data_IF_187714569565
#
_entry.id   IF_187714569565
#
_cell.length_a   1.000
_cell.length_b   1.000
_cell.length_c   1.000
_cell.angle_alpha   90.00
_cell.angle_beta   90.00
_cell.angle_gamma   90.00
#
_symmetry.space_group_name_H-M   'P 1'
#
loop_
_entity.id
_entity.type
_entity.pdbx_description
1 polymer ?
#
# COMPACT_ATOMS: atom_id res chain seq x y z
N UNK A 1 -57.97 8.33 34.29
CA UNK A 1 -57.00 7.62 34.59
C UNK A 1 -55.74 7.88 33.32
N UNK A 2 -54.65 8.59 33.01
CA UNK A 2 -54.24 8.60 32.27
C UNK A 2 -52.44 8.59 32.76
N UNK A 3 -51.49 8.05 31.75
CA UNK A 3 -50.18 7.90 31.54
C UNK A 3 -49.61 6.72 31.69
N UNK A 4 -47.96 6.16 31.12
CA UNK A 4 -47.81 5.87 30.48
C UNK A 4 -47.01 4.87 30.23
N UNK A 5 -46.80 4.44 28.70
CA UNK A 5 -45.68 4.10 28.50
C UNK A 5 -44.71 3.53 28.84
N UNK A 6 -43.90 2.44 28.50
CA UNK A 6 -42.45 2.09 28.22
C UNK A 6 -42.12 0.80 27.20
N UNK A 7 -41.56 0.99 26.20
CA UNK A 7 -40.96 0.56 25.13
C UNK A 7 -39.45 0.63 25.49
N UNK A 8 -39.21 -0.75 25.45
CA UNK A 8 -37.37 -0.79 25.47
C UNK A 8 -36.63 -1.68 24.52
N UNK A 9 -36.62 -0.54 23.20
CA UNK A 9 -35.74 -1.25 22.26
C UNK A 9 -34.36 -0.80 23.21
N UNK A 10 -33.49 -2.07 22.97
CA UNK A 10 -32.13 -1.72 23.27
C UNK A 10 -31.30 -1.89 22.57
N UNK A 11 -31.29 -0.92 22.11
CA UNK A 11 -30.30 -0.58 20.62
C UNK A 11 -29.01 -0.54 21.38
N UNK A 12 -27.94 -1.70 21.29
CA UNK A 12 -27.06 -2.54 21.43
C UNK A 12 -25.89 -2.04 20.02
N UNK A 13 -25.76 -0.55 19.50
CA UNK A 13 -24.89 -0.16 18.38
C UNK A 13 -23.95 0.69 19.55
N UNK A 14 -23.03 -0.87 19.57
CA UNK A 14 -21.40 0.06 20.15
C UNK A 14 -20.34 -0.48 19.20
N UNK A 15 -19.80 0.74 19.08
CA UNK A 15 -18.47 1.07 17.66
C UNK A 15 -17.71 -0.19 18.12
N UNK A 16 -18.02 -0.91 16.67
CA UNK A 16 -16.44 -1.32 16.33
C UNK A 16 -15.62 -0.43 15.18
N UNK A 17 -15.06 0.92 15.71
CA UNK A 17 -14.63 1.51 14.42
C UNK A 17 -12.95 1.72 14.81
N UNK A 18 -12.53 0.67 15.22
CA UNK A 18 -11.24 0.37 15.76
C UNK A 18 -10.72 -0.07 14.48
N UNK A 19 -9.83 0.08 13.52
CA UNK A 19 -9.37 -0.74 12.63
C UNK A 19 -9.93 -0.98 11.05
N UNK A 20 -11.33 -0.50 10.04
CA UNK A 20 -11.62 -0.31 9.55
C UNK A 20 -11.56 0.23 8.33
N UNK A 21 -10.85 1.42 8.69
CA UNK A 21 -10.34 3.16 7.69
C UNK A 21 -9.14 3.30 7.96
N UNK A 22 -8.00 2.99 6.74
CA UNK A 22 -6.76 3.86 7.27
C UNK A 22 -6.97 5.42 8.13
N UNK A 23 -6.41 5.48 9.21
CA UNK A 23 -6.45 6.88 9.81
C UNK A 23 -5.13 7.90 8.63
N UNK A 24 -5.56 9.06 8.49
CA UNK A 24 -4.70 9.93 8.13
C UNK A 24 -3.66 10.39 9.02
N UNK A 25 -2.91 10.68 8.38
CA UNK A 25 -1.97 10.90 9.50
C UNK A 25 -0.27 11.99 8.60
N UNK A 26 -0.05 13.03 9.27
CA UNK A 26 0.81 13.90 8.45
C UNK A 26 2.50 13.35 8.15
N UNK A 27 2.95 13.55 7.51
CA UNK A 27 3.86 13.40 7.16
C UNK A 27 5.33 13.34 8.03
N UNK A 28 5.16 14.73 8.67
CA UNK A 28 6.07 14.96 9.79
C UNK A 28 5.85 14.31 11.06
N UNK A 29 4.30 13.95 11.25
CA UNK A 29 3.65 13.19 12.79
C UNK A 29 4.81 12.12 13.02
N UNK A 30 5.24 12.75 14.50
CA UNK A 30 6.49 12.12 15.10
C UNK A 30 5.68 10.34 15.46
N UNK A 31 4.84 10.39 14.92
CA UNK A 31 3.88 8.89 15.34
C UNK A 31 4.89 7.87 14.06
N UNK A 32 4.86 8.68 12.47
CA UNK A 32 5.71 8.14 11.69
C UNK A 32 7.10 7.72 11.78
N UNK A 33 8.00 8.54 12.48
CA UNK A 33 9.50 8.51 12.91
C UNK A 33 10.06 6.58 13.17
N UNK A 34 9.00 5.91 13.71
CA UNK A 34 9.60 4.55 13.77
C UNK A 34 9.04 3.49 12.37
N UNK A 35 8.65 4.03 11.72
CA UNK A 35 8.16 3.63 10.94
C UNK A 35 8.87 4.06 10.03
N UNK A 36 9.85 5.30 9.27
CA UNK A 36 10.93 5.50 8.67
C UNK A 36 11.95 5.10 8.90
N UNK A 37 12.02 4.86 10.09
CA UNK A 37 13.62 4.21 10.57
C UNK A 37 13.78 2.54 10.03
N UNK A 38 12.31 2.08 10.33
CA UNK A 38 12.08 0.58 10.08
C UNK A 38 12.24 0.89 8.59
N UNK A 39 11.33 1.16 7.59
CA UNK A 39 11.76 1.46 5.98
C UNK A 39 13.21 1.70 5.61
N UNK A 40 13.90 2.10 6.25
CA UNK A 40 15.39 2.66 5.93
C UNK A 40 16.01 1.58 6.41
N UNK A 41 15.67 0.66 6.67
CA UNK A 41 16.51 -0.96 6.76
C UNK A 41 16.10 -1.49 5.28
N UNK A 42 15.29 -1.43 4.35
CA UNK A 42 14.87 -1.73 3.34
C UNK A 42 16.03 -1.28 2.04
N UNK A 43 16.79 -2.05 1.47
CA UNK A 43 17.14 -1.72 -0.01
C UNK A 43 16.40 -0.81 -1.26
N UNK A 44 15.43 0.19 -0.88
CA UNK A 44 14.36 0.49 -1.93
C UNK A 44 14.90 0.65 -2.96
N UNK A 45 15.86 1.40 -3.38
CA UNK A 45 17.03 1.80 -4.20
C UNK A 45 17.37 0.35 -5.16
N UNK A 46 17.75 -0.69 -4.69
CA UNK A 46 17.92 -2.02 -5.34
C UNK A 46 16.80 -2.19 -6.03
N UNK A 47 15.55 -2.23 -4.90
CA UNK A 47 14.26 -2.88 -5.65
C UNK A 47 13.24 -1.94 -6.20
N UNK A 48 14.61 -0.79 -7.02
CA UNK A 48 13.92 0.21 -7.89
C UNK A 48 12.90 1.35 -7.32
N UNK A 49 11.96 1.28 -6.12
CA UNK A 49 11.66 2.01 -5.50
C UNK A 49 11.63 3.49 -5.57
N UNK A 50 11.00 4.69 -5.67
CA UNK A 50 11.14 5.95 -5.29
C UNK A 50 11.19 6.33 -4.24
N UNK A 51 12.28 7.23 -4.26
CA UNK A 51 11.95 7.88 -2.70
C UNK A 51 10.58 8.51 -2.40
N UNK A 52 10.17 8.60 -1.19
CA UNK A 52 9.18 8.92 -1.33
C UNK A 52 8.74 10.46 -0.53
N UNK A 53 8.14 11.15 -1.66
CA UNK A 53 8.14 12.75 -1.26
C UNK A 53 7.42 13.18 -0.63
N UNK A 54 7.76 14.39 0.19
CA UNK A 54 7.57 14.73 1.40
C UNK A 54 6.14 14.96 2.19
N UNK A 55 5.70 15.68 0.08
CA UNK A 55 3.98 16.20 0.25
C UNK A 55 3.01 15.38 -0.03
N UNK A 56 3.61 13.79 0.12
CA UNK A 56 2.61 12.96 0.36
C UNK A 56 1.76 12.60 0.56
N UNK A 57 0.48 12.36 0.74
CA UNK A 57 -0.81 11.91 1.30
C UNK A 57 -0.87 10.65 2.10
N UNK A 58 -0.32 10.51 3.84
CA UNK A 58 -0.29 8.89 4.41
C UNK A 58 -1.71 8.94 5.03
N UNK A 59 -1.26 7.74 4.80
CA UNK A 59 -2.57 6.78 5.57
C UNK A 59 -2.47 5.69 6.66
N UNK A 60 -2.49 5.74 7.86
CA UNK A 60 -1.63 4.13 8.73
C UNK A 60 -3.12 3.44 9.00
N UNK A 61 -2.95 1.69 8.11
CA UNK A 61 -3.98 1.27 8.39
C UNK A 61 -3.31 0.50 9.62
N UNK A 62 -4.19 0.08 10.73
CA UNK A 62 -3.59 -0.83 11.88
C UNK A 62 -4.40 -1.89 11.82
N UNK A 63 -4.03 -2.75 11.83
CA UNK A 63 -4.74 -4.28 11.26
C UNK A 63 -5.08 -4.87 12.83
N UNK A 64 -6.29 -5.05 12.94
CA UNK A 64 -6.95 -5.77 14.23
C UNK A 64 -7.14 -7.43 14.02
N UNK A 65 -7.33 -7.72 13.02
CA UNK A 65 -7.95 -9.48 12.17
C UNK A 65 -6.39 -10.06 12.62
N UNK A 66 -6.63 -11.28 13.25
CA UNK A 66 -5.59 -11.49 13.85
C UNK A 66 -4.81 -12.95 13.04
N UNK A 67 -5.57 -13.07 11.75
CA UNK A 67 -4.78 -13.50 10.38
C UNK A 67 -4.49 -12.94 9.35
N UNK A 68 -3.90 -11.26 9.19
CA UNK A 68 -3.53 -10.63 8.33
C UNK A 68 -1.68 -10.82 8.07
N UNK A 69 -1.12 -11.30 7.31
CA UNK A 69 0.20 -11.11 7.06
C UNK A 69 1.25 -9.53 7.48
N UNK A 70 0.68 -8.98 8.04
CA UNK A 70 1.15 -7.85 8.83
C UNK A 70 0.09 -7.50 9.91
N UNK A 71 0.82 -6.23 10.90
CA UNK A 71 0.35 -5.28 12.08
C UNK A 71 0.00 -4.20 11.53
N UNK A 72 0.88 -3.50 10.94
CA UNK A 72 0.29 -2.18 10.47
C UNK A 72 0.81 -2.02 8.95
N UNK A 73 -0.16 -1.28 8.03
CA UNK A 73 0.03 -0.83 7.21
C UNK A 73 0.37 0.91 6.27
N UNK A 74 1.43 1.62 6.12
CA UNK A 74 1.37 2.65 5.44
C UNK A 74 1.01 2.75 4.32
N UNK A 75 0.23 3.75 3.88
CA UNK A 75 -0.42 3.70 2.41
C UNK A 75 -0.04 5.28 1.88
N UNK A 76 0.82 5.41 1.14
CA UNK A 76 1.14 7.09 0.73
C UNK A 76 0.67 6.99 -0.76
N UNK A 77 0.06 8.34 -0.35
CA UNK A 77 0.17 8.57 -2.11
C UNK A 77 0.47 10.39 -2.57
N UNK A 78 1.34 9.96 -3.86
CA UNK A 78 2.09 10.99 -4.11
C UNK A 78 2.23 11.20 -5.60
N UNK A 79 3.04 10.99 -5.90
CA UNK A 79 3.18 10.98 -7.81
C UNK A 79 2.74 9.21 -8.17
N UNK A 80 3.26 8.40 -6.77
CA UNK A 80 2.82 6.74 -7.34
C UNK A 80 1.82 6.90 -5.88
N UNK A 81 1.38 5.59 -6.00
CA UNK A 81 0.75 4.81 -4.56
C UNK A 81 1.48 4.01 -4.38
N UNK A 82 1.62 3.78 -2.97
CA UNK A 82 2.84 3.15 -2.48
C UNK A 82 2.26 2.09 -1.27
N UNK A 83 2.26 0.82 -0.87
CA UNK A 83 1.77 0.34 0.44
C UNK A 83 3.69 0.01 1.07
N UNK A 84 3.61 0.53 2.66
CA UNK A 84 4.83 -0.28 3.06
C UNK A 84 3.82 -1.10 4.06
N UNK A 85 4.82 -1.97 4.65
CA UNK A 85 4.36 -3.35 5.63
C UNK A 85 4.85 -3.50 6.79
N UNK A 86 4.33 -3.44 7.80
CA UNK A 86 5.34 -3.93 9.30
C UNK A 86 4.90 -5.14 9.97
N UNK A 87 5.39 -5.65 10.77
CA UNK A 87 5.33 -6.51 11.61
C UNK A 87 5.59 -5.52 12.84
N UNK A 88 4.81 -5.79 14.16
CA UNK A 88 5.20 -5.53 15.32
C UNK A 88 5.90 -6.17 16.64
N UNK A 89 6.74 -6.75 16.78
CA UNK A 89 7.09 -7.84 17.30
C UNK A 89 7.15 -7.56 18.69
N UNK A 90 6.62 -8.24 19.78
CA UNK A 90 6.61 -7.88 21.13
C UNK A 90 7.05 -7.38 21.88
N UNK A 91 8.48 -6.98 21.80
CA UNK A 91 9.11 -6.09 21.95
C UNK A 91 9.81 -4.59 21.94
N UNK A 92 7.91 -4.23 21.09
CA UNK A 92 7.46 -3.12 20.52
C UNK A 92 8.94 -1.98 19.86
N UNK A 93 8.91 -2.67 18.76
CA UNK A 93 9.54 -2.08 17.60
C UNK A 93 8.66 -1.83 16.28
N UNK A 94 9.30 -1.68 15.16
CA UNK A 94 8.83 -2.23 13.78
C UNK A 94 9.88 -3.09 13.32
N UNK A 95 9.34 -3.65 12.27
CA UNK A 95 9.52 -4.13 11.39
C UNK A 95 9.48 -3.79 9.64
N UNK A 96 10.27 -3.51 8.79
CA UNK A 96 9.79 -3.70 7.37
C UNK A 96 9.71 -4.93 6.99
N UNK A 97 8.63 -5.51 6.59
CA UNK A 97 8.18 -7.03 6.07
C UNK A 97 7.62 -6.72 4.43
N UNK A 98 7.13 -6.01 3.89
CA UNK A 98 7.17 -5.19 2.36
C UNK A 98 6.88 -4.23 2.13
N UNK A 99 6.74 -4.07 0.54
CA UNK A 99 6.88 -2.47 -0.18
C UNK A 99 5.94 -3.24 -1.33
N UNK A 100 4.55 -2.39 -1.81
CA UNK A 100 4.14 -2.51 -2.99
C UNK A 100 4.50 -0.95 -3.61
N UNK A 101 5.11 -0.63 -5.17
CA UNK A 101 4.68 0.50 -5.45
C UNK A 101 4.30 0.46 -6.67
N UNK A 102 3.09 1.66 -6.80
CA UNK A 102 2.76 1.51 -7.93
C UNK A 102 2.61 2.52 -8.63
N UNK A 103 3.63 2.55 -10.05
CA UNK A 103 3.30 3.57 -11.20
C UNK A 103 2.65 3.31 -12.32
N UNK A 104 1.83 4.27 -12.12
CA UNK A 104 0.63 4.98 -12.53
C UNK A 104 1.28 5.50 -14.61
N UNK A 105 0.64 5.17 -15.55
CA UNK A 105 1.22 5.57 -16.67
C UNK A 105 0.02 6.35 -17.80
N UNK A 106 0.21 6.84 -18.78
CA UNK A 106 -0.71 7.94 -19.16
C UNK A 106 -1.65 7.39 -19.87
N UNK A 107 -1.54 6.10 -20.61
CA UNK A 107 -2.42 5.42 -21.23
C UNK A 107 -3.16 4.77 -20.76
N UNK A 108 -4.81 5.21 -21.11
CA UNK A 108 -5.70 3.77 -20.37
C UNK A 108 -6.43 2.49 -20.88
N UNK A 109 -6.50 1.51 -20.71
CA UNK A 109 -7.44 0.54 -20.81
C UNK A 109 -8.60 0.49 -20.31
N UNK A 110 -8.86 -0.84 -20.87
CA UNK A 110 -10.65 -1.31 -20.21
C UNK A 110 -10.30 -2.46 -19.69
N UNK A 111 -10.85 -2.61 -18.56
CA UNK A 111 -11.49 -3.62 -18.29
C UNK A 111 -13.26 -3.95 -17.71
N UNK A 112 -13.27 -5.56 -17.41
CA UNK A 112 -14.78 -5.72 -16.96
C UNK A 112 -15.82 -4.45 -15.99
N UNK A 113 -14.39 -4.29 -14.82
CA UNK A 113 -14.53 -3.39 -13.72
C UNK A 113 -14.63 -1.64 -14.08
N UNK A 114 -14.11 -1.34 -15.29
CA UNK A 114 -14.04 0.11 -15.71
C UNK A 114 -12.52 0.59 -16.46
N UNK A 115 -12.28 1.65 -16.54
CA UNK A 115 -11.67 2.37 -17.26
C UNK A 115 -10.55 2.73 -16.24
N UNK A 116 -9.13 1.92 -16.72
CA UNK A 116 -8.05 2.40 -15.51
C UNK A 116 -6.79 2.92 -16.27
N UNK A 117 -6.22 3.36 -15.72
CA UNK A 117 -4.23 3.80 -16.42
C UNK A 117 -3.40 2.87 -16.27
N UNK A 118 -2.61 2.45 -17.19
CA UNK A 118 -1.62 1.47 -17.52
C UNK A 118 -0.98 1.45 -16.28
N UNK A 119 -0.22 0.73 -15.34
CA UNK A 119 0.19 0.80 -14.64
C UNK A 119 1.57 -0.50 -14.47
N UNK A 120 2.55 -0.09 -14.20
CA UNK A 120 3.86 -0.81 -13.50
C UNK A 120 3.86 -1.13 -11.80
N UNK A 121 4.10 -2.18 -11.77
CA UNK A 121 3.56 -2.25 -10.21
C UNK A 121 5.37 -3.09 -9.41
N UNK A 122 5.75 -2.59 -8.65
CA UNK A 122 7.27 -3.33 -8.04
C UNK A 122 6.80 -4.21 -6.89
N UNK A 123 6.55 -5.07 -6.73
CA UNK A 123 6.76 -5.64 -5.26
C UNK A 123 7.59 -6.41 -4.65
N UNK A 124 8.37 -6.33 -3.26
CA UNK A 124 9.31 -6.54 -2.93
C UNK A 124 8.83 -7.54 -1.41
N UNK A 125 8.78 -8.50 -0.70
CA UNK A 125 8.05 -9.39 0.18
C UNK A 125 9.08 -9.86 0.93
N UNK A 126 9.20 -9.58 2.57
CA UNK A 126 9.95 -10.87 3.47
C UNK A 126 8.70 -12.32 4.26
N UNK A 127 7.31 -11.69 3.77
CA UNK A 127 6.46 -12.37 4.65
C UNK A 127 5.15 -12.58 3.14
N UNK A 128 4.70 -13.39 2.93
CA UNK A 128 3.36 -13.50 1.84
C UNK A 128 2.41 -12.78 2.51
N UNK A 129 2.26 -11.33 1.43
CA UNK A 129 1.35 -10.43 2.09
C UNK A 129 0.32 -10.37 0.43
N UNK A 130 0.81 -10.43 -0.42
CA UNK A 130 -0.15 -10.49 -1.67
C UNK A 130 0.17 -11.63 -2.43
N UNK A 131 0.79 -12.80 -2.25
CA UNK A 131 1.33 -13.48 -2.79
C UNK A 131 2.08 -14.10 -3.46
N UNK A 132 2.93 -12.95 -4.12
CA UNK A 132 4.01 -12.91 -4.75
C UNK A 132 5.24 -13.65 -4.06
N UNK A 133 5.89 -13.83 -4.87
CA UNK A 133 7.47 -14.93 -4.05
C UNK A 133 8.39 -13.59 -3.42
N UNK A 134 8.54 -14.30 -1.95
CA UNK A 134 9.04 -13.27 -0.87
C UNK A 134 10.64 -14.11 -1.05
N UNK A 135 10.93 -12.69 -0.74
CA UNK A 135 13.04 -12.17 -0.99
C UNK A 135 13.23 -12.19 -2.33
N UNK A 136 12.11 -12.10 -3.10
CA UNK A 136 12.53 -11.83 -4.44
C UNK A 136 11.52 -10.58 -5.18
N UNK A 137 12.16 -9.75 -6.18
CA UNK A 137 11.50 -8.39 -6.44
C UNK A 137 10.62 -9.06 -7.40
N UNK A 138 9.33 -8.87 -7.90
CA UNK A 138 8.42 -8.86 -8.53
C UNK A 138 7.70 -8.28 -9.42
N UNK A 139 7.25 -7.77 -10.72
CA UNK A 139 7.29 -6.89 -11.10
C UNK A 139 6.28 -7.55 -12.31
N UNK A 140 5.33 -6.14 -12.16
CA UNK A 140 4.15 -7.31 -13.18
C UNK A 140 3.87 -5.63 -13.86
N UNK A 141 2.91 -5.80 -14.86
CA UNK A 141 2.18 -4.58 -16.10
C UNK A 141 1.04 -5.29 -16.05
N UNK A 142 -0.09 -3.79 -15.76
CA UNK A 142 -1.30 -4.16 -16.55
C UNK A 142 -1.58 -2.95 -17.01
N UNK A 143 -2.04 -3.44 -18.46
CA UNK A 143 -2.37 -2.28 -19.32
C UNK A 143 -2.37 -3.32 -21.27
N UNK A 144 -2.18 -2.47 -22.03
CA UNK A 144 -2.30 -2.77 -23.57
C UNK A 144 -1.17 -3.09 -24.08
N UNK A 145 -0.04 -2.65 -23.32
CA UNK A 145 1.42 -2.88 -24.56
C UNK A 145 1.72 -4.04 -24.57
N UNK A 146 2.11 -4.62 -25.49
CA UNK A 146 2.67 -6.06 -25.91
C UNK A 146 3.78 -5.60 -25.36
N UNK A 147 4.93 -5.16 -25.40
CA UNK A 147 6.03 -5.39 -25.33
C UNK A 147 6.16 -5.46 -23.38
N UNK A 148 5.33 -5.01 -22.37
CA UNK A 148 5.47 -5.37 -21.34
C UNK A 148 3.90 -6.61 -20.36
N UNK A 149 3.27 -7.34 -22.06
CA UNK A 149 1.71 -8.05 -21.08
C UNK A 149 1.84 -9.21 -21.49
N UNK A 150 2.72 -9.86 -22.43
CA UNK A 150 3.24 -11.18 -22.95
C UNK A 150 4.28 -11.99 -22.39
N UNK A 151 3.78 -12.34 -20.66
CA UNK A 151 4.86 -13.65 -20.05
C UNK A 151 6.41 -13.35 -20.49
N UNK A 152 6.30 -11.91 -20.45
CA UNK A 152 7.79 -11.47 -20.16
C UNK A 152 7.99 -11.60 -18.64
N UNK A 153 9.36 -11.94 -18.01
CA UNK A 153 9.97 -12.20 -16.89
C UNK A 153 10.36 -10.43 -17.07
N UNK A 154 9.71 -9.77 -16.82
CA UNK A 154 10.00 -8.19 -16.28
C UNK A 154 10.74 -8.08 -15.28
N UNK A 155 11.83 -7.19 -15.58
CA UNK A 155 12.86 -6.95 -15.04
C UNK A 155 13.15 -5.43 -15.06
N UNK A 156 14.03 -4.80 -13.87
CA UNK A 156 14.05 -3.22 -13.65
C UNK A 156 14.75 -2.75 -14.86
N UNK A 157 15.25 -3.56 -15.26
CA UNK A 157 16.31 -3.10 -17.03
C UNK A 157 14.98 -2.45 -18.00
N UNK A 158 14.47 -3.75 -17.83
CA UNK A 158 13.20 -3.26 -18.92
C UNK A 158 12.00 -1.88 -18.76
N UNK A 159 11.44 -1.93 -17.29
CA UNK A 159 10.59 -1.34 -16.91
C UNK A 159 10.96 -0.03 -17.01
N UNK A 160 12.50 0.33 -16.23
CA UNK A 160 12.90 1.51 -15.37
C UNK A 160 12.68 2.59 -16.78
N UNK A 161 12.93 2.56 -18.14
CA UNK A 161 12.43 3.54 -19.16
C UNK A 161 10.97 4.12 -19.16
N UNK A 162 10.36 3.67 -19.00
CA UNK A 162 8.96 3.76 -18.80
C UNK A 162 9.16 4.17 -17.86
N UNK A 163 9.07 3.56 -16.20
CA UNK A 163 8.72 4.52 -15.08
C UNK A 163 9.29 6.00 -14.90
N UNK A 164 10.41 6.31 -15.85
CA UNK A 164 10.93 7.17 -15.51
C UNK A 164 10.28 8.47 -16.62
N UNK A 165 9.63 7.81 -17.89
CA UNK A 165 8.99 8.42 -18.40
C UNK A 165 7.47 8.94 -18.00
N UNK A 166 6.89 8.10 -16.79
CA UNK A 166 5.86 8.54 -16.43
C UNK A 166 5.56 9.21 -15.76
N UNK A 167 6.73 9.17 -14.29
CA UNK A 167 7.04 10.33 -13.33
C UNK A 167 8.04 11.54 -13.88
N UNK A 168 8.18 11.52 -15.14
CA UNK A 168 8.86 12.96 -15.26
C UNK A 168 7.87 13.79 -16.10
N UNK A 169 6.51 13.15 -16.33
CA UNK A 169 5.59 13.72 -17.25
C UNK A 169 4.53 14.73 -15.78
N UNK A 170 4.20 14.54 -14.46
CA UNK A 170 3.57 14.97 -13.64
C UNK A 170 4.15 16.36 -12.88
#
# INVERSE_FOLDING_TARGET
MTYNSYLTISLCLILFSCGLTPRKIDFNDKELKPYWAAAEKADRIAFGFSEIEKDSKISLEENSIFENPYDKMLHIYGTTSRTIAFESPEKGGLKWIGEQEIYSGPKRYQTPDGEFNEQIVLTYELTPISGHKINELNISYNGERSELTGNNNLTLEIVRPYIKAWVEKE
#
